data_IF_439319803809
#
_entry.id   IF_439319803809
#
_cell.length_a   1.000
_cell.length_b   1.000
_cell.length_c   1.000
_cell.angle_alpha   90.00
_cell.angle_beta   90.00
_cell.angle_gamma   90.00
#
_symmetry.space_group_name_H-M   'P 1'
#
loop_
_entity.id
_entity.type
_entity.pdbx_description
1 polymer ?
#
# COMPACT_ATOMS: atom_id res chain seq x y z
N UNK A 1 -0.67 -35.51 8.44
CA UNK A 1 -1.01 -34.31 8.18
C UNK A 1 -0.92 -34.64 6.37
N UNK A 2 -1.95 -33.53 5.90
CA UNK A 2 -1.82 -33.47 4.84
C UNK A 2 -0.73 -31.80 4.10
N UNK A 3 -0.68 -32.95 3.04
CA UNK A 3 0.59 -31.98 2.55
C UNK A 3 -0.41 -31.35 1.17
N UNK A 4 -0.10 -29.66 0.69
CA UNK A 4 -0.79 -29.56 -0.18
C UNK A 4 0.83 -29.30 -1.48
N UNK A 5 0.40 -29.89 -2.71
CA UNK A 5 1.59 -29.64 -4.02
C UNK A 5 1.30 -28.44 -4.61
N UNK A 6 2.16 -27.66 -5.15
CA UNK A 6 1.93 -27.09 -5.63
C UNK A 6 2.77 -26.72 -7.20
N UNK A 7 2.19 -26.89 -8.23
CA UNK A 7 2.35 -26.82 -9.34
C UNK A 7 3.64 -26.35 -9.89
N UNK A 8 4.70 -26.61 -11.06
CA UNK A 8 5.28 -25.86 -11.29
C UNK A 8 5.22 -24.50 -12.18
N UNK A 9 4.25 -24.36 -12.61
CA UNK A 9 4.18 -23.12 -13.30
C UNK A 9 3.37 -22.44 -12.00
N UNK A 10 3.04 -22.38 -11.29
CA UNK A 10 2.38 -21.86 -10.15
C UNK A 10 3.97 -21.27 -9.21
N UNK A 11 4.68 -22.28 -8.90
CA UNK A 11 5.84 -21.43 -8.63
C UNK A 11 6.63 -20.86 -9.76
N UNK A 12 6.42 -20.93 -10.74
CA UNK A 12 7.52 -19.50 -11.85
C UNK A 12 6.42 -18.32 -11.63
N UNK A 13 5.29 -18.85 -11.62
CA UNK A 13 4.25 -17.31 -11.63
C UNK A 13 4.54 -16.72 -9.97
N UNK A 14 4.73 -17.41 -9.01
CA UNK A 14 4.83 -16.70 -7.73
C UNK A 14 6.18 -15.59 -7.57
N UNK A 15 7.29 -16.65 -8.42
CA UNK A 15 8.60 -16.28 -8.30
C UNK A 15 8.77 -14.42 -8.91
N UNK A 16 7.79 -14.59 -10.05
CA UNK A 16 8.01 -13.70 -10.99
C UNK A 16 7.02 -12.60 -10.51
N UNK A 17 5.94 -12.87 -9.69
CA UNK A 17 5.22 -11.95 -8.68
C UNK A 17 6.05 -11.21 -7.88
N UNK A 18 7.44 -11.94 -6.92
CA UNK A 18 7.74 -11.54 -6.17
C UNK A 18 9.11 -10.68 -6.39
N UNK A 19 9.32 -10.80 -7.83
CA UNK A 19 10.70 -9.71 -8.56
C UNK A 19 9.70 -8.61 -8.50
N UNK A 20 8.67 -9.08 -9.19
CA UNK A 20 8.11 -7.39 -9.79
C UNK A 20 7.80 -6.57 -8.78
N UNK A 21 7.66 -7.13 -7.14
CA UNK A 21 7.05 -6.64 -6.10
C UNK A 21 8.18 -5.70 -5.44
N UNK A 22 9.21 -7.06 -5.78
CA UNK A 22 10.51 -6.12 -4.95
C UNK A 22 11.42 -4.86 -5.64
N UNK A 23 11.21 -5.01 -6.92
CA UNK A 23 11.15 -4.10 -7.95
C UNK A 23 10.53 -2.52 -7.76
N UNK A 24 9.60 -3.09 -7.54
CA UNK A 24 8.57 -1.23 -6.87
C UNK A 24 9.08 -1.13 -5.85
N UNK A 25 9.41 -1.74 -4.82
CA UNK A 25 10.40 -1.34 -3.54
C UNK A 25 11.33 -0.18 -3.93
N UNK A 26 12.19 -0.28 -4.54
CA UNK A 26 13.41 0.36 -5.03
C UNK A 26 12.70 1.78 -4.55
N UNK A 27 14.06 2.33 -4.09
CA UNK A 27 13.49 3.83 -3.86
C UNK A 27 13.45 5.17 -4.78
N UNK A 28 14.39 4.50 -6.24
CA UNK A 28 14.10 5.55 -7.18
C UNK A 28 12.63 5.30 -8.05
N UNK A 29 11.66 4.29 -7.38
CA UNK A 29 10.32 4.24 -8.40
C UNK A 29 9.31 5.23 -7.41
N UNK A 30 9.88 6.19 -6.35
CA UNK A 30 8.68 7.02 -6.21
C UNK A 30 7.70 5.93 -5.01
N UNK A 31 7.84 4.83 -4.89
CA UNK A 31 6.55 3.92 -3.97
C UNK A 31 6.89 4.78 -2.86
N UNK A 32 5.55 5.15 -1.65
CA UNK A 32 5.57 5.92 -0.57
C UNK A 32 5.87 4.90 0.63
N UNK A 33 6.99 5.09 1.11
CA UNK A 33 7.49 4.83 2.68
C UNK A 33 6.06 3.63 3.51
N UNK A 34 5.29 4.06 3.76
CA UNK A 34 4.67 3.30 4.23
C UNK A 34 3.79 2.43 3.53
N UNK A 35 3.95 2.14 2.29
CA UNK A 35 3.91 1.41 1.39
C UNK A 35 4.75 -0.26 1.36
N UNK A 36 5.97 0.28 1.37
CA UNK A 36 7.16 -0.45 0.98
C UNK A 36 7.18 -1.57 1.66
N UNK A 37 6.62 -1.89 3.25
CA UNK A 37 6.73 -2.88 4.05
C UNK A 37 5.67 -3.66 3.47
N UNK A 38 4.50 -3.68 3.20
CA UNK A 38 3.62 -4.45 2.24
C UNK A 38 4.13 -5.08 0.83
N UNK A 39 4.47 -4.51 0.44
CA UNK A 39 4.99 -4.77 -1.02
C UNK A 39 5.45 -6.47 -1.14
N UNK A 40 6.46 -6.83 -0.13
CA UNK A 40 6.88 -7.75 0.11
C UNK A 40 5.85 -9.13 0.54
N UNK A 41 5.18 -8.31 1.22
CA UNK A 41 3.91 -9.42 1.97
C UNK A 41 3.33 -9.98 1.19
N UNK A 42 2.63 -8.85 -0.46
CA UNK A 42 2.02 -9.65 -1.42
C UNK A 42 2.04 -10.89 -2.14
N UNK A 43 2.95 -11.26 -2.37
CA UNK A 43 3.36 -12.86 -2.99
C UNK A 43 2.92 -13.74 -1.82
N UNK A 44 3.24 -13.40 -0.96
CA UNK A 44 3.06 -14.68 0.46
C UNK A 44 1.43 -14.61 0.71
N UNK A 45 0.83 -13.66 0.85
CA UNK A 45 -0.33 -13.12 0.86
C UNK A 45 -1.12 -14.20 -0.18
N UNK A 46 -1.05 -13.50 -1.48
CA UNK A 46 -1.36 -14.91 -2.46
C UNK A 46 -1.41 -16.20 -2.62
N UNK A 47 0.26 -16.45 -2.51
CA UNK A 47 0.07 -18.13 -2.28
C UNK A 47 -0.34 -18.50 -0.93
N UNK A 48 -1.00 -17.85 0.35
CA UNK A 48 -2.10 -18.52 1.22
C UNK A 48 -3.36 -18.31 0.59
N UNK A 49 -3.54 -17.27 0.23
CA UNK A 49 -5.00 -17.33 -0.24
C UNK A 49 -5.15 -18.35 -1.25
N UNK A 50 -4.11 -18.68 -2.28
CA UNK A 50 -4.28 -19.65 -3.31
C UNK A 50 -4.60 -21.07 -2.76
N UNK A 51 -3.86 -21.21 -1.51
CA UNK A 51 -3.70 -22.48 -0.59
C UNK A 51 -5.10 -22.83 -0.25
N UNK A 52 -5.79 -21.56 0.49
CA UNK A 52 -7.32 -21.58 1.13
C UNK A 52 -8.09 -22.01 0.14
N UNK A 53 -8.38 -21.47 -0.90
CA UNK A 53 -8.95 -21.79 -2.35
C UNK A 53 -8.92 -23.43 -2.65
N UNK A 54 -7.63 -23.75 -2.69
CA UNK A 54 -7.43 -25.34 -3.37
C UNK A 54 -7.91 -26.03 -1.87
N UNK A 55 -7.57 -25.56 -0.76
CA UNK A 55 -8.20 -26.08 0.44
C UNK A 55 -9.82 -26.63 0.78
N UNK A 56 -10.58 -25.60 0.10
CA UNK A 56 -11.84 -25.65 0.01
C UNK A 56 -12.38 -26.62 -1.07
N UNK A 57 -12.05 -26.28 -2.55
CA UNK A 57 -12.36 -27.15 -3.45
C UNK A 57 -12.31 -28.66 -3.12
N UNK A 58 -10.58 -29.07 -2.38
CA UNK A 58 -10.65 -30.02 -2.13
C UNK A 58 -11.97 -30.92 -1.14
N UNK A 59 -12.16 -29.85 -0.38
CA UNK A 59 -12.97 -30.79 0.81
C UNK A 59 -14.27 -31.18 0.44
N UNK A 60 -14.72 -30.16 -0.94
CA UNK A 60 -16.13 -30.38 -1.84
C UNK A 60 -15.71 -31.47 -2.52
N UNK A 61 -14.56 -31.53 -3.68
CA UNK A 61 -14.32 -32.87 -4.03
C UNK A 61 -14.15 -34.49 -3.08
N UNK A 62 -14.36 -34.26 -1.80
CA UNK A 62 -14.43 -35.00 -0.52
C UNK A 62 -13.19 -35.41 -0.06
N UNK A 63 -12.08 -34.84 -0.58
CA UNK A 63 -10.72 -35.06 0.05
C UNK A 63 -9.91 -36.32 -0.24
N UNK A 64 -10.25 -36.88 -1.77
CA UNK A 64 -9.92 -38.01 -1.89
C UNK A 64 -8.30 -38.19 -2.00
N UNK A 65 -7.34 -36.74 -2.66
CA UNK A 65 -6.16 -37.19 -3.54
C UNK A 65 -5.61 -35.95 -2.32
N UNK A 66 -4.19 -35.49 -2.70
CA UNK A 66 -3.72 -34.90 -2.05
C UNK A 66 -3.91 -33.34 -2.88
N UNK A 67 -4.27 -32.03 -1.87
CA UNK A 67 -4.64 -30.89 -2.41
C UNK A 67 -3.41 -30.24 -3.39
N UNK A 68 -3.34 -29.88 -4.84
CA UNK A 68 -2.70 -29.12 -5.26
C UNK A 68 -2.98 -27.96 -6.03
N UNK A 69 -1.86 -26.75 -5.45
CA UNK A 69 -2.62 -25.20 -6.11
C UNK A 69 -2.55 -25.48 -7.39
N UNK A 70 -3.25 -25.14 -8.12
CA UNK A 70 -3.71 -25.28 -10.09
C UNK A 70 -3.14 -23.30 -10.41
N UNK A 71 -2.94 -23.35 -11.45
CA UNK A 71 -2.53 -22.15 -12.04
C UNK A 71 -4.38 -21.11 -11.74
N UNK A 72 -5.31 -21.93 -11.55
CA UNK A 72 -6.37 -21.07 -11.96
C UNK A 72 -6.59 -20.25 -10.05
N UNK A 73 -5.99 -21.28 -9.26
CA UNK A 73 -6.36 -20.49 -7.75
C UNK A 73 -5.25 -20.00 -7.83
N UNK A 74 -4.13 -20.50 -8.41
CA UNK A 74 -3.16 -18.77 -8.12
C UNK A 74 -3.26 -17.73 -8.72
N UNK A 75 -4.18 -17.61 -9.76
CA UNK A 75 -4.88 -16.06 -10.73
C UNK A 75 -5.96 -15.40 -10.00
N UNK A 76 -6.83 -16.21 -9.49
CA UNK A 76 -7.81 -15.68 -8.72
C UNK A 76 -6.99 -15.33 -7.13
N UNK A 77 -6.47 -15.78 -6.48
CA UNK A 77 -5.53 -14.88 -5.31
C UNK A 77 -4.84 -14.28 -5.88
N UNK A 78 -3.93 -13.92 -6.77
CA UNK A 78 -3.41 -12.79 -7.02
C UNK A 78 -4.22 -11.71 -7.53
N UNK A 79 -5.36 -11.65 -7.91
CA UNK A 79 -6.05 -11.08 -8.64
C UNK A 79 -6.71 -10.33 -7.46
N UNK A 80 -6.86 -10.85 -6.23
CA UNK A 80 -7.48 -10.67 -4.44
C UNK A 80 -6.63 -9.22 -4.42
N UNK A 81 -5.06 -9.87 -4.29
CA UNK A 81 -3.96 -9.20 -4.09
C UNK A 81 -3.47 -8.08 -4.69
N UNK A 82 -3.92 -7.84 -5.88
CA UNK A 82 -4.09 -6.84 -6.71
C UNK A 82 -5.18 -5.81 -6.25
N UNK A 83 -6.38 -6.18 -5.71
CA UNK A 83 -7.42 -5.57 -5.23
C UNK A 83 -7.15 -4.76 -4.17
N UNK A 84 -6.52 -5.71 -2.78
CA UNK A 84 -5.81 -5.14 -1.48
C UNK A 84 -4.64 -3.89 -2.12
N UNK A 85 -4.04 -4.40 -2.83
CA UNK A 85 -2.99 -3.69 -3.14
C UNK A 85 -3.48 -1.92 -3.73
N UNK A 86 -4.30 -2.14 -4.50
CA UNK A 86 -4.85 -0.81 -5.27
C UNK A 86 -5.83 -0.58 -4.26
N UNK A 87 -6.60 -0.79 -2.89
CA UNK A 87 -7.02 -0.16 -2.35
C UNK A 87 -6.25 0.58 -1.03
N UNK A 88 -4.78 -0.45 -0.96
CA UNK A 88 -4.21 0.67 -0.36
C UNK A 88 -3.44 1.79 -0.39
N UNK A 89 -3.22 1.74 -1.77
CA UNK A 89 -2.86 2.98 -2.57
C UNK A 89 -4.41 4.23 -2.20
N UNK A 90 -5.41 3.79 -2.82
CA UNK A 90 -6.70 5.04 -2.91
C UNK A 90 -6.64 5.29 -0.99
N UNK A 91 -6.43 4.02 -0.08
CA UNK A 91 -6.77 4.65 1.23
C UNK A 91 -5.54 5.63 1.29
N UNK A 92 -4.50 5.65 1.02
CA UNK A 92 -3.10 6.43 1.44
C UNK A 92 -3.59 7.62 0.96
N UNK A 93 -4.05 8.00 -0.44
CA UNK A 93 -3.91 8.96 -0.90
C UNK A 93 -5.37 9.58 -0.52
N UNK A 94 -6.56 9.61 -0.16
CA UNK A 94 -7.50 9.93 0.85
C UNK A 94 -6.71 10.37 1.63
N UNK A 95 -5.96 9.44 2.68
CA UNK A 95 -5.58 10.07 3.54
C UNK A 95 -4.20 11.50 3.64
N UNK A 96 -3.34 11.37 2.05
CA UNK A 96 -2.70 12.19 1.73
C UNK A 96 -3.57 13.60 1.72
N UNK A 97 -4.56 14.02 1.08
CA UNK A 97 -5.47 15.18 0.82
C UNK A 97 -6.08 15.52 2.12
N UNK A 98 -6.83 14.28 3.02
CA UNK A 98 -7.11 14.90 4.44
C UNK A 98 -5.94 15.51 5.14
N UNK A 99 -4.63 15.23 5.29
CA UNK A 99 -3.92 15.64 6.03
C UNK A 99 -3.11 17.17 5.07
N UNK A 100 -2.97 17.48 4.01
CA UNK A 100 -3.08 18.25 3.56
C UNK A 100 -4.08 19.86 3.71
N UNK A 101 -5.17 19.09 3.20
CA UNK A 101 -6.35 20.09 4.17
C UNK A 101 -6.29 20.42 5.39
N UNK A 102 -6.10 19.12 6.64
CA UNK A 102 -5.53 19.97 8.19
C UNK A 102 -4.43 21.07 8.10
N UNK A 103 -3.48 20.80 7.12
CA UNK A 103 -1.94 21.86 7.16
C UNK A 103 -2.25 23.29 6.50
N UNK A 104 -3.15 23.12 5.49
CA UNK A 104 -4.20 24.54 4.92
C UNK A 104 -4.81 25.20 6.33
N UNK A 105 -5.52 24.42 6.40
CA UNK A 105 -6.05 25.25 7.68
C UNK A 105 -5.69 25.95 9.11
N UNK A 106 -4.72 24.83 8.96
CA UNK A 106 -3.35 25.49 10.37
C UNK A 106 -2.70 26.66 9.63
N UNK A 107 -2.57 26.61 8.65
CA UNK A 107 -1.90 28.00 8.18
C UNK A 107 -2.88 29.05 8.27
N UNK A 108 -3.95 28.99 7.57
CA UNK A 108 -4.99 30.16 8.08
C UNK A 108 -5.52 30.56 9.14
N UNK A 109 -5.21 29.65 10.27
CA UNK A 109 -5.84 29.96 11.53
C UNK A 109 -4.13 30.84 12.23
N UNK A 110 -3.33 29.99 11.42
CA UNK A 110 -2.02 30.73 11.96
C UNK A 110 -1.94 32.49 11.82
N UNK A 111 -2.13 32.66 10.41
CA UNK A 111 -2.00 33.79 9.31
C UNK A 111 -3.48 34.72 10.12
N UNK A 112 -4.41 33.95 10.08
CA UNK A 112 -4.83 35.01 11.05
C UNK A 112 -5.16 35.69 12.56
N UNK A 113 -4.58 34.63 12.85
CA UNK A 113 -4.16 35.02 14.69
C UNK A 113 -2.70 36.08 14.72
N UNK A 114 -1.67 36.20 13.92
CA UNK A 114 -0.64 36.84 13.55
C UNK A 114 -0.93 38.66 12.98
N UNK A 115 -2.18 39.01 12.99
CA UNK A 115 -2.67 40.11 12.60
C UNK A 115 -0.90 41.43 12.53
N UNK A 116 -0.39 40.74 11.62
CA UNK A 116 1.28 42.12 11.77
C UNK A 116 0.36 42.79 9.97
N UNK A 117 1.29 44.04 10.53
CA UNK A 117 1.09 44.77 9.19
C UNK A 117 1.69 44.25 7.96
N UNK A 118 3.06 43.28 8.10
CA UNK A 118 3.05 42.78 6.89
C UNK A 118 2.52 41.06 7.21
N UNK A 119 2.89 40.45 5.62
CA UNK A 119 2.17 38.99 5.79
C UNK A 119 3.43 38.11 6.48
N UNK A 120 3.38 37.14 6.96
CA UNK A 120 4.48 36.07 8.24
C UNK A 120 4.92 35.77 6.90
N UNK A 121 6.53 35.74 7.11
CA UNK A 121 7.43 34.83 6.00
C UNK A 121 6.84 33.06 6.32
N UNK A 122 7.69 32.47 5.35
CA UNK A 122 7.47 30.62 5.58
C UNK A 122 8.30 29.98 6.42
N UNK A 123 9.04 30.90 6.99
CA UNK A 123 9.72 30.44 8.94
C UNK A 123 8.87 30.46 9.49
N UNK A 124 8.34 31.24 10.00
CA UNK A 124 7.20 32.26 10.83
C UNK A 124 6.22 31.03 10.56
N UNK A 125 5.79 30.82 9.80
CA UNK A 125 4.04 29.82 9.23
C UNK A 125 4.44 28.60 9.78
N UNK A 126 5.92 27.89 9.39
CA UNK A 126 6.26 26.83 9.52
C UNK A 126 6.59 26.48 11.27
N UNK A 127 7.17 27.64 12.03
CA UNK A 127 7.32 27.56 13.50
C UNK A 127 5.94 27.84 14.41
N UNK A 128 5.09 28.32 13.68
CA UNK A 128 3.88 28.60 14.51
C UNK A 128 2.65 27.49 14.37
N UNK A 129 2.61 27.00 13.02
CA UNK A 129 1.75 25.77 12.90
C UNK A 129 2.28 24.27 13.44
N UNK A 130 3.51 24.06 13.59
CA UNK A 130 3.67 23.02 14.33
C UNK A 130 3.80 21.85 13.34
N UNK A 131 3.75 22.32 11.74
CA UNK A 131 3.81 21.10 10.91
C UNK A 131 5.40 20.80 10.90
N UNK A 132 5.66 19.64 10.67
CA UNK A 132 6.62 18.34 11.10
C UNK A 132 7.45 18.66 9.65
N UNK A 133 6.79 18.29 8.53
CA UNK A 133 7.84 18.79 6.99
C UNK A 133 7.26 20.09 6.83
N UNK A 134 9.07 20.44 6.42
CA UNK A 134 8.97 21.58 5.99
C UNK A 134 8.62 21.99 4.15
N UNK A 135 8.68 20.93 3.79
CA UNK A 135 8.09 20.99 2.33
C UNK A 135 6.60 21.06 2.09
N UNK A 136 5.78 20.38 2.96
CA UNK A 136 4.30 20.11 3.14
C UNK A 136 4.10 22.04 3.68
N UNK A 137 4.62 22.55 4.66
CA UNK A 137 4.44 23.43 4.95
C UNK A 137 4.73 24.56 3.81
N UNK A 138 5.63 24.57 2.79
CA UNK A 138 5.73 25.41 1.99
C UNK A 138 4.85 25.10 0.72
N UNK A 139 4.79 24.31 0.11
CA UNK A 139 3.51 23.60 -0.52
C UNK A 139 2.55 24.52 -0.54
N UNK A 140 1.61 24.20 0.73
CA UNK A 140 0.39 24.78 1.02
C UNK A 140 0.53 26.24 1.21
N UNK A 141 1.68 27.08 1.41
CA UNK A 141 1.79 28.43 1.39
C UNK A 141 1.73 28.98 0.11
N UNK A 142 2.17 28.27 -0.78
CA UNK A 142 2.68 28.69 -2.23
C UNK A 142 1.09 28.35 -3.61
N UNK A 143 0.19 27.61 -2.93
CA UNK A 143 -1.07 27.11 -3.82
C UNK A 143 -2.39 28.27 -3.06
#
# INVERSE_FOLDING_TARGET
MVEAMIDAEVMQRFNAYSEAMHELTDPRRGLDERLRGNYGRFPVMAMKIALILTAMDWVEDGAKDSPRISLAHWAKAQLLVEEYRASAHRLLAELNVSQDVKNEQKILDFIARVQKEQPPTKREIHRGTGIKNRKEAYVAVDA
#
